data_IF_525101889542
#
_entry.id   IF_525101889542
#
_cell.length_a   1.000
_cell.length_b   1.000
_cell.length_c   1.000
_cell.angle_alpha   90.00
_cell.angle_beta   90.00
_cell.angle_gamma   90.00
#
_symmetry.space_group_name_H-M   'P 1'
#
loop_
_entity.id
_entity.type
_entity.pdbx_description
1 polymer ?
#
# COMPACT_ATOMS: atom_id res chain seq x y z
N UNK A 1 19.66 48.36 -4.76
CA UNK A 1 20.49 47.61 -5.35
C UNK A 1 19.68 46.28 -5.46
N UNK A 2 18.98 45.08 -5.58
CA UNK A 2 18.41 43.88 -5.67
C UNK A 2 19.21 42.95 -5.64
N UNK A 3 19.67 42.32 -4.31
CA UNK A 3 20.96 41.60 -4.68
C UNK A 3 20.69 39.99 -5.07
N UNK A 4 21.69 39.84 -6.45
CA UNK A 4 20.99 38.18 -6.55
C UNK A 4 21.03 37.06 -5.55
N UNK A 5 20.21 36.11 -5.71
CA UNK A 5 20.13 35.36 -4.70
C UNK A 5 21.32 34.77 -4.15
N UNK A 6 21.02 34.39 -2.99
CA UNK A 6 22.03 33.37 -2.00
C UNK A 6 22.38 32.64 -2.36
N UNK A 7 23.78 31.73 -2.40
CA UNK A 7 24.18 30.42 -2.64
C UNK A 7 23.32 29.39 -1.68
N UNK A 8 22.93 29.91 -0.39
CA UNK A 8 22.38 29.15 0.23
C UNK A 8 20.74 28.71 -0.46
N UNK A 9 19.76 29.56 -0.46
CA UNK A 9 18.65 29.85 -1.10
C UNK A 9 18.44 29.14 -2.72
N UNK A 10 19.74 29.18 -3.26
CA UNK A 10 19.70 28.79 -4.75
C UNK A 10 19.59 26.87 -4.55
N UNK A 11 20.61 26.83 -3.42
CA UNK A 11 21.00 25.07 -3.33
C UNK A 11 19.89 24.62 -2.47
N UNK A 12 19.10 25.32 -1.58
CA UNK A 12 17.50 25.03 -0.89
C UNK A 12 16.24 25.01 -2.05
N UNK A 13 16.67 26.04 -3.24
CA UNK A 13 15.48 25.82 -4.15
C UNK A 13 15.93 24.28 -4.96
N UNK A 14 16.85 23.98 -5.07
CA UNK A 14 17.49 22.76 -6.02
C UNK A 14 16.75 22.08 -5.24
N UNK A 15 17.47 21.15 -3.50
CA UNK A 15 17.05 20.59 -2.62
C UNK A 15 15.23 20.44 -2.99
N UNK A 16 14.65 21.26 -3.09
CA UNK A 16 13.35 21.29 -3.09
C UNK A 16 12.66 21.04 -4.17
N UNK A 17 13.55 21.04 -5.37
CA UNK A 17 12.73 20.50 -6.44
C UNK A 17 13.44 19.23 -6.96
N UNK A 18 14.64 18.46 -6.65
CA UNK A 18 15.23 17.48 -6.78
C UNK A 18 14.61 16.19 -6.96
N UNK A 19 13.54 16.12 -5.73
CA UNK A 19 12.54 14.66 -5.69
C UNK A 19 10.90 15.01 -6.46
N UNK A 20 10.91 16.41 -6.66
CA UNK A 20 9.08 16.96 -7.05
C UNK A 20 9.17 17.18 -8.58
N UNK A 21 8.41 16.33 -9.66
CA UNK A 21 7.68 16.41 -10.74
C UNK A 21 7.19 18.34 -10.48
N UNK A 22 6.16 18.05 -9.78
CA UNK A 22 5.26 19.47 -9.28
C UNK A 22 5.84 20.44 -9.32
N UNK A 23 6.99 20.51 -8.43
CA UNK A 23 7.97 21.24 -7.60
C UNK A 23 8.77 22.12 -9.10
N UNK A 24 9.08 21.13 -9.91
CA UNK A 24 10.40 21.40 -10.80
C UNK A 24 9.23 22.09 -11.95
N UNK A 25 7.87 21.58 -11.89
CA UNK A 25 7.00 22.34 -13.01
C UNK A 25 6.23 23.55 -12.67
N UNK A 26 6.44 23.87 -10.92
CA UNK A 26 6.33 24.89 -10.95
C UNK A 26 7.57 26.16 -10.62
N UNK A 27 8.65 26.05 -10.53
CA UNK A 27 10.12 26.20 -10.87
C UNK A 27 10.04 26.89 -12.64
N UNK A 28 9.57 26.33 -13.51
CA UNK A 28 10.14 26.31 -14.77
C UNK A 28 9.30 27.95 -14.70
N UNK A 29 7.66 27.64 -14.06
CA UNK A 29 6.82 28.42 -14.43
C UNK A 29 6.96 29.70 -14.26
N UNK A 30 7.54 30.01 -12.56
CA UNK A 30 7.83 31.10 -12.21
C UNK A 30 8.88 31.66 -12.64
N UNK A 31 10.08 30.97 -13.22
CA UNK A 31 10.71 31.65 -14.26
C UNK A 31 10.82 32.17 -15.49
N UNK A 32 9.70 31.58 -15.80
CA UNK A 32 9.05 32.05 -17.06
C UNK A 32 8.16 33.31 -17.25
N UNK A 33 7.54 33.32 -16.22
CA UNK A 33 6.62 34.67 -15.67
C UNK A 33 7.80 35.73 -15.19
N UNK A 34 8.86 35.43 -14.51
CA UNK A 34 9.74 36.59 -14.18
C UNK A 34 10.62 36.63 -15.32
N UNK A 35 10.68 36.03 -16.21
CA UNK A 35 11.43 36.69 -17.18
C UNK A 35 12.88 36.47 -17.27
N UNK A 36 13.27 35.06 -16.31
CA UNK A 36 14.58 34.32 -15.67
C UNK A 36 14.67 33.04 -16.50
N UNK A 37 16.41 33.07 -17.01
CA UNK A 37 16.99 31.66 -17.63
C UNK A 37 16.98 30.72 -16.57
N UNK A 38 17.01 31.07 -15.17
CA UNK A 38 17.88 29.75 -14.66
C UNK A 38 17.44 30.70 -12.73
N UNK A 39 17.43 29.88 -11.91
CA UNK A 39 17.37 30.21 -10.29
C UNK A 39 18.39 31.03 -10.03
N UNK A 40 19.80 31.22 -10.75
CA UNK A 40 20.84 32.24 -10.24
C UNK A 40 20.43 33.81 -10.87
N UNK A 41 19.64 34.07 -11.46
CA UNK A 41 18.89 35.00 -11.84
C UNK A 41 18.19 35.71 -11.47
N UNK A 42 17.29 34.95 -10.54
CA UNK A 42 16.53 35.27 -9.26
C UNK A 42 17.14 36.43 -7.92
N UNK A 43 16.49 37.29 -7.70
CA UNK A 43 17.00 38.28 -6.94
C UNK A 43 16.09 37.63 -5.30
N UNK A 44 17.15 37.94 -4.51
CA UNK A 44 17.04 37.60 -2.90
C UNK A 44 15.19 37.80 -2.75
N UNK A 45 14.77 39.00 -2.95
CA UNK A 45 13.13 38.36 -2.62
C UNK A 45 12.36 37.23 -3.62
N UNK A 46 12.39 37.62 -5.30
CA UNK A 46 11.51 36.74 -5.92
C UNK A 46 12.57 35.06 -5.67
N UNK A 47 13.44 34.96 -4.90
CA UNK A 47 13.89 33.45 -4.26
C UNK A 47 13.41 33.08 -3.28
N UNK A 48 12.92 33.95 -2.21
CA UNK A 48 12.14 34.00 -0.71
C UNK A 48 10.72 33.55 -1.36
N UNK A 49 10.30 34.67 -2.31
CA UNK A 49 8.59 34.28 -2.76
C UNK A 49 8.78 32.51 -2.90
N UNK A 50 9.52 32.42 -4.06
CA UNK A 50 9.78 31.27 -4.30
C UNK A 50 9.73 29.96 -3.89
N UNK A 51 10.67 30.08 -2.75
CA UNK A 51 10.52 28.82 -1.64
C UNK A 51 9.70 28.85 -0.84
N UNK A 52 8.63 29.91 -0.79
CA UNK A 52 7.57 29.85 0.00
C UNK A 52 6.31 28.97 -0.55
N UNK A 53 6.27 29.21 -1.66
CA UNK A 53 5.34 28.65 -3.00
C UNK A 53 5.85 27.31 -2.96
N UNK A 54 7.50 27.00 -3.19
CA UNK A 54 7.30 25.73 -3.67
C UNK A 54 7.17 24.76 -1.94
N UNK A 55 7.33 25.72 -0.91
CA UNK A 55 7.03 24.60 0.45
C UNK A 55 5.74 24.78 0.56
N UNK A 56 5.12 25.57 0.06
CA UNK A 56 3.33 25.27 0.32
C UNK A 56 2.88 24.33 -1.22
N UNK A 57 3.42 23.87 -1.56
CA UNK A 57 3.30 22.65 -2.89
C UNK A 57 3.27 21.51 -1.92
N UNK A 58 2.08 20.54 -1.52
CA UNK A 58 2.47 19.17 -1.02
C UNK A 58 3.10 18.37 -2.10
N UNK A 59 4.29 18.33 -1.30
CA UNK A 59 5.26 17.16 -1.91
C UNK A 59 4.90 16.30 -0.92
N UNK A 60 4.83 14.87 -1.35
CA UNK A 60 5.04 13.48 -0.55
C UNK A 60 6.28 13.41 -0.55
N UNK A 61 6.89 14.46 0.02
CA UNK A 61 8.02 13.99 0.81
C UNK A 61 8.00 13.52 2.07
N UNK A 62 8.32 11.95 1.91
CA UNK A 62 7.97 11.23 3.07
C UNK A 62 8.85 11.47 4.07
N UNK A 63 10.26 12.81 3.97
CA UNK A 63 10.79 12.98 5.36
C UNK A 63 9.76 14.03 6.54
N UNK A 64 9.21 14.96 6.02
CA UNK A 64 8.37 15.86 6.88
C UNK A 64 6.91 15.14 7.10
N UNK A 65 6.46 13.63 6.59
CA UNK A 65 5.46 13.47 7.10
C UNK A 65 5.66 11.63 8.53
N UNK A 66 4.78 12.07 8.91
CA UNK A 66 4.65 11.50 10.26
C UNK A 66 5.02 10.26 10.43
N UNK A 67 5.32 9.62 11.78
CA UNK A 67 5.48 8.17 11.83
C UNK A 67 4.19 7.59 11.15
N UNK A 68 4.56 6.24 10.67
CA UNK A 68 3.22 5.60 10.69
C UNK A 68 2.24 5.16 12.04
N UNK A 69 1.29 5.40 11.40
CA UNK A 69 -0.21 4.97 12.02
C UNK A 69 -0.51 3.49 12.48
N UNK A 70 -0.96 3.45 13.60
CA UNK A 70 -1.58 2.21 14.49
C UNK A 70 -2.22 1.40 13.01
N UNK A 71 -3.20 1.89 12.33
CA UNK A 71 -3.90 1.44 11.17
C UNK A 71 -3.31 1.37 10.32
N UNK A 72 -2.14 1.89 9.88
CA UNK A 72 -1.36 1.25 8.88
C UNK A 72 -0.54 0.26 9.03
N UNK A 73 0.28 0.48 10.10
CA UNK A 73 0.40 -0.77 10.74
C UNK A 73 -0.20 -1.94 10.70
N UNK A 74 -1.15 -2.27 11.25
CA UNK A 74 -1.77 -3.50 11.27
C UNK A 74 -2.38 -3.53 9.85
N UNK A 75 -2.62 -2.92 8.84
CA UNK A 75 -2.95 -2.88 7.47
C UNK A 75 -2.01 -3.74 7.02
N UNK A 76 -0.54 -2.63 6.52
CA UNK A 76 0.49 -3.64 6.02
C UNK A 76 0.88 -5.33 6.77
N UNK A 77 0.84 -5.51 8.13
CA UNK A 77 0.60 -6.52 9.02
C UNK A 77 0.05 -7.91 8.12
N UNK A 78 -1.72 -7.65 8.12
CA UNK A 78 -2.38 -8.28 6.95
C UNK A 78 -1.96 -8.46 5.57
N UNK A 79 -1.15 -7.78 5.09
CA UNK A 79 -0.61 -7.35 3.46
C UNK A 79 0.28 -8.27 3.80
N UNK A 80 1.14 -8.78 4.42
CA UNK A 80 2.55 -9.24 4.71
C UNK A 80 2.50 -10.67 5.03
N UNK A 81 1.18 -11.20 5.34
CA UNK A 81 0.86 -12.65 5.01
C UNK A 81 1.01 -13.44 3.86
N UNK A 82 0.77 -12.41 2.82
CA UNK A 82 1.22 -13.24 1.33
C UNK A 82 3.10 -13.43 0.80
N UNK A 83 3.69 -13.90 0.78
CA UNK A 83 5.41 -14.46 0.40
C UNK A 83 5.41 -12.90 -0.83
N UNK A 84 4.21 -13.22 -1.61
CA UNK A 84 4.70 -12.18 -2.82
C UNK A 84 5.19 -10.87 -2.38
N UNK A 85 3.91 -10.44 -1.62
CA UNK A 85 4.16 -9.10 -0.45
C UNK A 85 5.34 -8.74 0.28
N UNK A 86 5.57 -9.51 0.83
CA UNK A 86 6.84 -9.65 1.61
C UNK A 86 8.18 -9.37 0.62
N UNK A 87 8.56 -10.40 -0.03
CA UNK A 87 9.46 -9.79 -1.40
C UNK A 87 9.30 -8.32 -1.38
N UNK A 88 8.43 -7.53 -2.25
CA UNK A 88 8.13 -6.51 -2.84
C UNK A 88 8.39 -5.84 -1.02
N UNK A 89 7.76 -5.91 -0.21
CA UNK A 89 8.32 -4.60 0.81
C UNK A 89 9.86 -5.25 1.08
N UNK A 90 10.86 -5.84 1.55
CA UNK A 90 12.23 -6.12 1.24
C UNK A 90 12.96 -5.19 0.38
N UNK A 91 12.02 -5.43 -1.12
CA UNK A 91 12.37 -4.46 -2.14
C UNK A 91 12.53 -2.76 -1.65
N UNK A 92 11.09 -2.42 -1.58
CA UNK A 92 10.77 -0.84 -0.57
C UNK A 92 11.79 -0.78 0.36
N UNK A 93 11.90 -1.66 1.36
CA UNK A 93 12.36 -0.77 2.09
C UNK A 93 14.29 -0.90 2.17
N UNK A 94 14.59 -1.82 1.48
CA UNK A 94 16.13 -1.93 0.86
C UNK A 94 16.27 -0.49 0.04
N UNK A 95 15.52 -0.13 -1.00
CA UNK A 95 15.10 1.33 -1.29
C UNK A 95 15.38 2.23 -1.01
N UNK A 96 15.04 2.35 0.39
CA UNK A 96 14.50 3.49 1.70
C UNK A 96 16.10 2.92 2.52
N UNK A 97 16.52 2.18 2.31
CA UNK A 97 17.63 1.96 3.44
C UNK A 97 17.17 2.04 4.69
N UNK A 98 15.97 1.46 4.88
CA UNK A 98 15.22 1.12 6.18
C UNK A 98 15.36 -0.94 6.18
N UNK A 99 15.47 -1.02 7.67
CA UNK A 99 14.98 -2.67 7.75
C UNK A 99 13.94 -3.00 7.95
N UNK A 100 13.34 -2.37 8.60
CA UNK A 100 11.66 -2.51 8.76
C UNK A 100 10.90 -1.65 8.73
N UNK A 101 9.58 -2.09 8.67
CA UNK A 101 8.19 -1.36 8.27
C UNK A 101 8.07 -0.49 9.41
N UNK A 102 8.12 -0.75 10.60
CA UNK A 102 8.19 0.14 11.94
C UNK A 102 9.06 1.73 11.81
N UNK A 103 9.80 1.82 10.78
CA UNK A 103 10.85 3.20 10.42
C UNK A 103 10.30 3.59 9.30
N UNK A 104 9.12 2.85 9.04
CA UNK A 104 8.45 3.93 7.84
C UNK A 104 7.82 5.18 8.52
N UNK A 105 7.48 6.29 7.41
CA UNK A 105 6.50 7.22 7.73
C UNK A 105 5.50 6.89 6.45
N UNK A 106 4.83 7.96 7.48
CA UNK A 106 3.30 7.62 7.18
C UNK A 106 2.93 7.91 5.81
N UNK A 107 3.71 8.52 4.27
CA UNK A 107 3.76 8.57 2.99
C UNK A 107 4.25 7.75 2.32
N UNK A 108 5.22 7.04 3.04
CA UNK A 108 6.10 5.54 2.41
C UNK A 108 5.10 4.51 2.56
N UNK A 109 4.56 4.89 3.84
CA UNK A 109 3.42 3.32 4.65
C UNK A 109 2.34 3.46 3.45
N UNK A 110 1.86 4.41 2.89
CA UNK A 110 0.52 4.62 2.21
C UNK A 110 1.46 4.12 0.34
N UNK A 111 2.53 4.65 0.24
CA UNK A 111 2.70 4.26 -0.80
C UNK A 111 2.95 2.59 -0.97
N UNK A 112 3.89 1.93 -0.12
CA UNK A 112 4.11 0.71 -0.11
C UNK A 112 2.31 0.22 -0.13
N UNK A 113 1.69 0.15 0.72
CA UNK A 113 0.66 0.06 0.96
C UNK A 113 -0.02 0.15 -0.67
N UNK A 114 0.00 1.03 -1.06
CA UNK A 114 -0.63 1.05 -2.61
C UNK A 114 -0.18 0.47 -3.87
N UNK A 115 1.46 -0.36 -3.80
CA UNK A 115 1.93 -1.20 -4.25
C UNK A 115 1.57 -2.10 -4.11
N UNK A 116 1.59 -2.44 -3.08
CA UNK A 116 1.32 -4.03 -2.15
C UNK A 116 -0.15 -4.22 -3.10
N UNK A 117 -1.28 -3.47 -3.16
CA UNK A 117 -2.57 -3.50 -3.18
C UNK A 117 -2.44 -3.56 -4.47
N UNK A 118 -1.74 -3.20 -5.63
CA UNK A 118 -1.39 -3.37 -7.30
C UNK A 118 -0.68 -4.90 -7.51
N UNK A 119 0.23 -5.22 -6.28
CA UNK A 119 0.85 -6.91 -6.50
C UNK A 119 0.09 -7.68 -6.02
N UNK A 120 -1.43 -7.18 -4.78
CA UNK A 120 -2.49 -8.38 -4.94
C UNK A 120 -3.42 -8.15 -5.28
N UNK A 121 -3.53 -7.58 -5.95
CA UNK A 121 -4.62 -7.27 -6.73
C UNK A 121 -4.63 -7.54 -8.32
N UNK A 122 -2.90 -7.20 -8.89
CA UNK A 122 -2.44 -7.56 -10.02
C UNK A 122 -2.82 -9.01 -10.40
N UNK A 123 -3.45 -9.86 -9.34
CA UNK A 123 -3.47 -11.66 -10.02
C UNK A 123 -5.19 -11.05 -10.16
N UNK A 124 -5.47 -11.07 -11.41
CA UNK A 124 -7.11 -11.26 -11.28
C UNK A 124 -7.08 -13.11 -11.25
N UNK A 125 -8.52 -13.00 -10.09
CA UNK A 125 -8.66 -14.32 -10.08
C UNK A 125 -8.06 -14.80 -8.46
N UNK A 126 -7.66 -14.32 -7.16
CA UNK A 126 -7.90 -14.76 -6.06
C UNK A 126 -8.93 -14.01 -5.73
N UNK A 127 -10.14 -13.63 -5.57
CA UNK A 127 -11.42 -13.21 -3.61
C UNK A 127 -10.25 -14.22 -2.94
N UNK A 128 -9.75 -13.41 -2.16
CA UNK A 128 -9.04 -13.92 -0.91
C UNK A 128 -10.05 -14.39 -0.51
N UNK A 129 -9.90 -16.05 -0.60
CA UNK A 129 -10.75 -17.27 -0.52
C UNK A 129 -10.96 -17.17 0.65
N UNK A 130 -12.69 -16.36 1.37
CA UNK A 130 -12.37 -16.61 2.92
C UNK A 130 -12.72 -17.63 3.55
N UNK A 131 -11.55 -18.05 4.29
CA UNK A 131 -11.99 -19.10 5.29
C UNK A 131 -13.81 -19.31 5.90
N UNK A 132 -14.48 -20.42 5.77
CA UNK A 132 -15.50 -20.84 5.96
C UNK A 132 -15.69 -19.82 7.39
N UNK A 133 -17.06 -19.26 7.67
CA UNK A 133 -17.25 -18.90 9.11
C UNK A 133 -17.59 -19.76 9.71
N UNK A 134 -17.27 -19.52 10.85
CA UNK A 134 -17.73 -20.25 12.26
C UNK A 134 -19.03 -20.76 12.23
N UNK A 135 -20.18 -19.83 12.11
CA UNK A 135 -21.25 -20.64 11.43
C UNK A 135 -21.72 -21.65 10.20
N UNK A 136 -21.19 -21.04 8.90
CA UNK A 136 -21.25 -21.98 8.26
C UNK A 136 -20.55 -23.72 8.28
N UNK A 137 -19.40 -23.61 9.33
CA UNK A 137 -18.61 -25.17 9.92
C UNK A 137 -19.50 -25.59 10.89
N UNK A 138 -20.13 -24.83 11.45
CA UNK A 138 -20.94 -25.56 12.87
C UNK A 138 -22.14 -25.74 12.02
N UNK A 139 -22.53 -25.25 10.90
CA UNK A 139 -23.87 -25.52 10.29
C UNK A 139 -23.30 -26.87 9.21
N UNK A 140 -22.67 -26.83 8.68
CA UNK A 140 -22.09 -28.60 8.29
C UNK A 140 -21.95 -29.28 9.39
N UNK A 141 -21.20 -29.01 10.33
CA UNK A 141 -21.43 -30.71 11.85
C UNK A 141 -22.69 -30.53 12.26
N UNK A 142 -23.64 -29.53 11.98
CA UNK A 142 -25.03 -30.19 11.71
C UNK A 142 -25.47 -31.01 10.83
N UNK A 143 -25.70 -30.86 9.97
CA UNK A 143 -26.06 -31.45 8.55
C UNK A 143 -25.40 -32.84 8.19
N UNK A 144 -24.31 -32.89 9.00
CA UNK A 144 -23.26 -33.77 9.13
C UNK A 144 -23.65 -34.93 10.00
N UNK A 145 -24.84 -35.07 10.44
CA UNK A 145 -25.03 -35.79 11.22
C UNK A 145 -25.67 -37.25 10.58
N UNK A 146 -25.29 -38.39 10.75
CA UNK A 146 -25.54 -39.84 10.12
C UNK A 146 -24.27 -40.20 9.24
N UNK A 147 -25.10 -42.10 8.89
CA UNK A 147 -23.49 -42.22 7.98
C UNK A 147 -23.64 -42.01 6.89
N UNK A 148 -24.83 -41.61 6.51
CA UNK A 148 -24.44 -41.62 4.51
C UNK A 148 -24.14 -39.85 4.39
N UNK A 149 -24.15 -38.82 5.36
CA UNK A 149 -24.07 -37.46 5.28
C UNK A 149 -22.86 -37.60 5.58
N UNK A 150 -21.70 -37.86 6.50
CA UNK A 150 -20.66 -38.42 6.94
C UNK A 150 -19.88 -38.61 5.81
N UNK A 151 -20.37 -39.81 5.14
CA UNK A 151 -19.22 -39.84 4.02
C UNK A 151 -19.32 -38.94 3.12
N UNK A 152 -20.49 -38.37 2.81
CA UNK A 152 -20.46 -37.39 1.54
C UNK A 152 -19.44 -35.69 1.84
N UNK A 153 -19.49 -35.59 3.52
CA UNK A 153 -18.18 -34.79 3.75
C UNK A 153 -16.98 -35.31 3.36
N UNK A 154 -16.62 -36.43 3.78
CA UNK A 154 -15.10 -36.83 3.59
C UNK A 154 -14.88 -36.86 2.49
N UNK A 155 -15.32 -37.65 1.66
CA UNK A 155 -15.36 -37.72 0.33
C UNK A 155 -15.16 -36.33 -0.92
N UNK A 156 -16.41 -35.48 0.00
CA UNK A 156 -15.96 -34.37 -0.66
C UNK A 156 -14.49 -33.43 0.03
N UNK A 157 -14.54 -33.37 1.08
CA UNK A 157 -13.05 -32.96 1.79
C UNK A 157 -11.96 -33.45 1.03
N UNK A 158 -11.58 -34.44 0.97
CA UNK A 158 -10.74 -35.56 0.43
C UNK A 158 -10.59 -35.37 -1.36
N UNK A 159 -11.61 -35.16 -1.65
CA UNK A 159 -11.70 -34.36 -3.69
C UNK A 159 -10.95 -32.86 -3.43
N UNK A 160 -10.79 -32.27 -2.42
CA UNK A 160 -10.34 -30.86 -2.39
C UNK A 160 -9.01 -30.83 -1.49
N UNK A 161 -8.41 -32.00 -0.85
CA UNK A 161 -7.39 -31.95 -0.48
C UNK A 161 -7.08 -31.31 0.83
N UNK A 162 -8.54 -32.01 1.55
CA UNK A 162 -8.44 -30.86 2.70
C UNK A 162 -8.71 -31.97 3.59
N UNK A 163 -8.29 -31.86 5.01
CA UNK A 163 -8.13 -33.02 6.39
C UNK A 163 -9.42 -32.43 7.14
N UNK A 164 -10.03 -31.13 7.13
CA UNK A 164 -10.72 -30.79 8.05
C UNK A 164 -11.47 -29.67 7.35
N UNK A 165 -12.93 -30.09 7.91
CA UNK A 165 -14.38 -28.88 8.03
C UNK A 165 -14.01 -27.51 7.68
N UNK A 166 -12.63 -26.97 8.66
CA UNK A 166 -12.12 -25.83 9.22
C UNK A 166 -11.13 -24.99 8.31
N UNK A 167 -10.49 -26.27 7.43
CA UNK A 167 -9.96 -25.81 6.07
C UNK A 167 -10.95 -25.11 4.94
N UNK A 168 -11.83 -25.87 4.96
CA UNK A 168 -13.32 -25.03 3.95
C UNK A 168 -13.24 -23.28 3.79
N UNK A 169 -13.09 -23.10 2.06
CA UNK A 169 -13.09 -21.68 2.03
C UNK A 169 -14.83 -21.44 2.11
N UNK A 170 -15.06 -19.95 1.94
CA UNK A 170 -16.29 -19.76 2.31
C UNK A 170 -17.30 -20.62 0.87
N UNK A 171 -16.69 -20.09 -0.24
CA UNK A 171 -17.37 -21.03 -1.45
C UNK A 171 -17.75 -22.42 -1.38
N UNK A 172 -16.72 -23.38 -1.28
CA UNK A 172 -16.70 -24.83 -0.62
C UNK A 172 -17.64 -25.35 0.22
N UNK A 173 -17.63 -24.02 1.48
CA UNK A 173 -18.38 -24.50 2.49
C UNK A 173 -20.04 -24.28 1.96
N UNK A 174 -20.52 -23.54 0.98
CA UNK A 174 -21.90 -23.50 0.72
C UNK A 174 -22.17 -24.60 -0.22
N UNK A 175 -21.40 -24.96 -1.15
CA UNK A 175 -21.40 -25.92 -1.60
C UNK A 175 -21.61 -27.14 -0.87
N UNK A 176 -20.77 -27.65 -0.05
CA UNK A 176 -21.34 -28.79 0.53
C UNK A 176 -22.35 -28.94 1.57
N UNK A 177 -22.69 -27.35 1.90
CA UNK A 177 -24.23 -27.35 2.08
C UNK A 177 -25.04 -27.51 1.65
N UNK A 178 -25.22 -27.22 0.30
CA UNK A 178 -26.37 -27.57 -0.49
C UNK A 178 -26.12 -28.93 -0.88
N UNK A 179 -25.46 -30.03 -1.17
CA UNK A 179 -24.90 -31.42 -1.07
C UNK A 179 -25.37 -32.00 -0.20
N UNK A 180 -25.15 -31.25 1.14
CA UNK A 180 -26.19 -31.98 2.62
C UNK A 180 -27.68 -31.82 2.71
N UNK A 181 -28.08 -30.55 1.79
CA UNK A 181 -28.99 -30.64 1.98
C UNK A 181 -30.24 -31.31 0.79
N UNK A 182 -29.61 -31.45 -0.27
CA UNK A 182 -30.11 -31.97 -1.38
C UNK A 182 -30.18 -33.47 -1.18
N UNK A 183 -29.72 -34.21 -0.26
CA UNK A 183 -29.72 -35.51 0.35
C UNK A 183 -30.79 -35.62 1.56
#
# INVERSE_FOLDING_TARGET
MAGNISKKQAAFIESLTKDSSERNDYLASFLRQAGKSGIRDLTLEEASKLISSLKGIKTSNSQDSPPLTKKQKTYLESLLRNEAARVETGKFLNSLGLVSIDDLRMDDASRLIDSLKKTVSGRPDQKARRYASKKQINFIRSLATGTDKEKILVDFLKGRGKSNIEDLFTDEASEIIDLLKSE
#
